data_IF_926689691541
#
_entry.id   IF_926689691541
#
_cell.length_a   1.000
_cell.length_b   1.000
_cell.length_c   1.000
_cell.angle_alpha   90.00
_cell.angle_beta   90.00
_cell.angle_gamma   90.00
#
_symmetry.space_group_name_H-M   'P 1'
#
loop_
_entity.id
_entity.type
_entity.pdbx_description
1 polymer ?
#
# COMPACT_ATOMS: atom_id res chain seq x y z
N UNK A 1 -1.58 -10.28 -19.93
CA UNK A 1 -1.01 -9.38 -18.57
C UNK A 1 -2.10 -8.34 -18.40
N UNK A 2 -3.21 -8.32 -18.08
CA UNK A 2 -4.49 -7.33 -18.10
C UNK A 2 -3.71 -5.95 -17.22
N UNK A 3 -3.07 -5.09 -18.24
CA UNK A 3 -2.18 -3.65 -17.52
C UNK A 3 -3.45 -2.59 -17.38
N UNK A 4 -4.58 -2.74 -17.06
CA UNK A 4 -5.55 -1.90 -16.61
C UNK A 4 -5.91 -1.85 -14.81
N UNK A 5 -5.99 -2.57 -14.40
CA UNK A 5 -5.45 -2.40 -12.74
C UNK A 5 -4.53 -3.04 -11.78
N UNK A 6 -3.01 -3.06 -12.38
CA UNK A 6 -2.46 -3.91 -11.60
C UNK A 6 -1.62 -2.92 -11.12
N UNK A 7 -1.20 -3.11 -9.45
CA UNK A 7 -0.57 -2.22 -8.64
C UNK A 7 0.63 -3.12 -8.55
N UNK A 8 2.06 -2.21 -8.76
CA UNK A 8 3.27 -3.07 -8.94
C UNK A 8 3.75 -3.03 -7.41
N UNK A 9 4.01 -3.91 -7.30
CA UNK A 9 5.02 -4.17 -5.50
C UNK A 9 6.07 -4.70 -6.34
N UNK A 10 7.12 -3.70 -5.97
CA UNK A 10 8.44 -3.49 -5.71
C UNK A 10 9.22 -4.09 -4.40
N UNK A 11 9.89 -4.82 -4.51
CA UNK A 11 10.57 -5.03 -3.69
C UNK A 11 12.67 -4.38 -3.53
N UNK A 12 12.49 -4.01 -2.84
CA UNK A 12 14.17 -3.11 -2.68
C UNK A 12 15.26 -4.27 -1.55
N UNK A 13 15.84 -5.08 -2.12
CA UNK A 13 17.04 -6.02 -1.13
C UNK A 13 18.68 -4.81 -1.54
N UNK A 14 19.18 -5.02 -0.28
CA UNK A 14 20.80 -4.53 0.15
C UNK A 14 21.29 -5.40 1.20
N UNK A 15 22.06 -5.84 1.09
CA UNK A 15 22.98 -6.72 2.14
C UNK A 15 23.19 -5.68 3.78
N UNK A 16 23.05 -6.12 4.49
CA UNK A 16 23.31 -5.16 5.69
C UNK A 16 21.84 -4.34 5.36
N UNK A 17 20.83 -4.25 5.08
CA UNK A 17 19.83 -3.49 5.13
C UNK A 17 18.56 -4.41 5.24
N UNK A 18 17.79 -4.10 5.81
CA UNK A 18 15.79 -4.49 5.49
C UNK A 18 15.32 -4.37 4.40
N UNK A 19 14.62 -5.79 3.69
CA UNK A 19 14.09 -5.68 2.70
C UNK A 19 13.05 -4.74 2.83
N UNK A 20 12.85 -4.21 1.84
CA UNK A 20 11.53 -2.55 1.83
C UNK A 20 10.73 -3.05 0.44
N UNK A 21 9.32 -3.07 0.79
CA UNK A 21 8.82 -3.27 -0.28
C UNK A 21 7.98 -2.18 -0.32
N UNK A 22 7.52 -1.76 -1.58
CA UNK A 22 6.77 -0.61 -1.57
C UNK A 22 5.95 -0.97 -3.00
N UNK A 23 4.72 -0.25 -3.05
CA UNK A 23 3.55 -0.24 -3.10
C UNK A 23 3.86 0.56 -4.82
N UNK A 24 3.35 0.80 -5.97
CA UNK A 24 3.76 1.69 -7.20
C UNK A 24 1.86 1.83 -7.54
N UNK A 25 1.51 2.59 -7.86
CA UNK A 25 0.33 3.00 -8.34
C UNK A 25 -0.10 3.40 -9.64
N UNK A 26 -0.46 2.91 -10.83
CA UNK A 26 -0.65 3.17 -11.69
C UNK A 26 -1.40 4.50 -11.71
N UNK A 27 -1.32 5.74 -12.89
CA UNK A 27 -1.94 6.55 -13.37
C UNK A 27 -1.85 6.72 -14.37
N UNK A 28 -2.92 7.87 -14.39
CA UNK A 28 -3.21 8.12 -15.96
C UNK A 28 -1.66 8.94 -17.00
N UNK A 29 -1.21 9.07 -17.52
CA UNK A 29 0.39 9.68 -18.04
C UNK A 29 -0.04 11.16 -18.34
N UNK A 30 -0.18 11.92 -17.42
CA UNK A 30 0.26 13.87 -17.70
C UNK A 30 0.19 13.98 -19.05
N UNK A 31 0.98 13.46 -20.15
CA UNK A 31 0.95 13.86 -21.45
C UNK A 31 0.06 13.25 -22.71
N UNK A 32 -0.28 12.11 -22.41
CA UNK A 32 -1.42 11.77 -22.62
C UNK A 32 -2.81 12.82 -22.66
N UNK A 33 -2.90 13.29 -21.75
CA UNK A 33 -4.17 14.75 -21.37
C UNK A 33 -3.98 15.56 -22.50
N UNK A 34 -2.76 15.87 -22.77
CA UNK A 34 -2.28 16.48 -24.01
C UNK A 34 -3.12 16.49 -25.11
N UNK A 35 -3.39 15.02 -25.60
CA UNK A 35 -3.64 15.05 -26.89
C UNK A 35 -5.40 14.84 -26.86
N UNK A 36 -5.90 14.92 -25.58
CA UNK A 36 -7.25 15.47 -25.06
C UNK A 36 -7.60 16.59 -25.68
N UNK A 37 -6.53 17.49 -25.20
CA UNK A 37 -7.15 19.02 -25.46
C UNK A 37 -6.90 19.45 -26.86
N UNK A 38 -6.12 18.82 -27.53
CA UNK A 38 -5.82 18.66 -29.00
C UNK A 38 -6.88 17.75 -29.75
N UNK A 39 -8.34 18.19 -29.43
CA UNK A 39 -9.63 17.47 -29.92
C UNK A 39 -9.83 17.65 -31.44
N UNK A 40 -9.33 18.39 -32.22
CA UNK A 40 -9.85 18.13 -33.64
C UNK A 40 -9.15 17.13 -34.56
N UNK A 41 -7.69 16.63 -34.25
CA UNK A 41 -6.71 15.89 -34.73
C UNK A 41 -6.44 14.50 -34.16
N UNK A 42 -7.09 14.22 -32.89
CA UNK A 42 -6.63 13.13 -32.00
C UNK A 42 -7.36 11.92 -31.52
N UNK A 43 -8.44 11.71 -32.24
CA UNK A 43 -9.21 10.50 -32.42
C UNK A 43 -7.94 9.16 -32.39
N UNK A 44 -7.55 9.05 -33.62
CA UNK A 44 -6.41 8.00 -33.52
C UNK A 44 -5.57 8.14 -32.48
N UNK A 45 -4.69 8.70 -32.00
CA UNK A 45 -3.76 8.93 -31.10
C UNK A 45 -4.14 8.63 -29.99
N UNK A 46 -5.52 8.80 -29.37
CA UNK A 46 -6.03 8.37 -27.77
C UNK A 46 -6.26 7.32 -27.95
N UNK A 47 -7.23 6.62 -29.66
CA UNK A 47 -7.19 5.14 -29.52
C UNK A 47 -6.07 4.05 -29.52
N UNK A 48 -4.84 4.55 -29.85
CA UNK A 48 -3.54 4.08 -30.21
C UNK A 48 -3.11 4.24 -28.32
N UNK A 49 -3.01 5.02 -27.53
CA UNK A 49 -2.96 5.23 -26.85
C UNK A 49 -3.24 4.19 -25.47
N UNK A 50 -4.61 3.95 -25.66
CA UNK A 50 -5.35 3.65 -25.19
C UNK A 50 -4.98 1.82 -25.33
N UNK A 51 -5.22 1.53 -26.66
CA UNK A 51 -5.10 -0.02 -27.33
C UNK A 51 -3.50 -0.46 -26.28
N UNK A 52 -2.68 0.29 -26.86
CA UNK A 52 -1.63 0.14 -26.61
C UNK A 52 -0.67 -0.11 -24.73
N UNK A 53 -1.91 0.62 -24.31
CA UNK A 53 -1.41 0.76 -22.51
C UNK A 53 -0.49 2.09 -22.79
N UNK A 54 -0.42 2.94 -23.50
CA UNK A 54 0.15 4.15 -23.44
C UNK A 54 -0.13 5.51 -22.22
N UNK A 55 -1.66 5.50 -22.46
CA UNK A 55 -2.16 6.01 -21.73
C UNK A 55 -1.69 6.13 -20.03
N UNK A 56 -1.30 5.04 -19.35
CA UNK A 56 -0.85 4.64 -18.34
C UNK A 56 0.35 4.45 -18.19
N UNK A 57 0.74 5.38 -16.66
CA UNK A 57 2.09 5.49 -16.56
C UNK A 57 2.33 4.99 -14.85
N UNK A 58 2.94 4.32 -14.66
CA UNK A 58 3.75 4.27 -12.97
C UNK A 58 4.49 6.12 -12.77
N UNK A 59 3.38 6.82 -11.98
CA UNK A 59 3.77 8.04 -11.68
C UNK A 59 4.13 7.73 -9.98
N UNK A 60 5.20 8.17 -9.68
CA UNK A 60 6.22 8.67 -9.99
C UNK A 60 7.24 7.72 -11.04
N UNK A 61 8.11 8.12 -11.77
CA UNK A 61 9.03 7.45 -12.97
C UNK A 61 9.90 6.86 -12.18
N UNK A 62 10.08 8.10 -10.67
CA UNK A 62 11.59 7.61 -10.36
C UNK A 62 11.10 7.60 -8.63
N UNK A 63 11.80 6.23 -7.68
CA UNK A 63 11.50 6.07 -6.54
C UNK A 63 12.70 5.94 -5.88
N UNK A 64 12.64 6.78 -5.16
CA UNK A 64 13.73 6.78 -3.91
C UNK A 64 13.46 6.32 -2.51
N UNK A 65 14.03 4.57 -2.46
CA UNK A 65 13.66 3.83 -1.67
C UNK A 65 14.72 4.69 -0.28
N UNK A 66 14.51 4.95 1.28
CA UNK A 66 15.23 4.96 2.09
C UNK A 66 15.08 3.37 2.94
N UNK A 67 16.39 2.89 2.73
CA UNK A 67 16.64 1.47 3.70
C UNK A 67 16.86 1.55 5.05
N UNK A 68 16.49 0.74 5.72
CA UNK A 68 16.71 0.83 7.31
C UNK A 68 18.02 -0.60 7.28
N UNK A 69 19.24 0.10 8.22
CA UNK A 69 19.99 -0.96 8.28
C UNK A 69 19.33 -1.97 9.25
N UNK A 70 19.67 -3.71 9.12
CA UNK A 70 19.51 -4.47 9.44
C UNK A 70 19.97 -4.17 11.11
N UNK A 71 18.93 -4.45 12.44
CA UNK A 71 19.42 -4.61 13.50
C UNK A 71 20.84 -5.53 14.15
N UNK A 72 21.14 -5.29 14.66
CA UNK A 72 22.22 -6.15 15.19
C UNK A 72 22.13 -7.23 16.15
N UNK A 73 21.04 -6.67 17.21
CA UNK A 73 20.45 -7.59 17.93
C UNK A 73 20.08 -8.52 17.81
N UNK A 74 20.00 -9.73 18.04
CA UNK A 74 18.95 -10.98 17.95
C UNK A 74 17.37 -10.49 18.69
N UNK A 75 17.21 -9.78 19.37
CA UNK A 75 16.31 -9.30 20.04
C UNK A 75 14.95 -8.11 19.10
N UNK A 76 16.32 -7.35 18.32
CA UNK A 76 15.71 -6.24 17.56
C UNK A 76 15.17 -7.07 16.24
N UNK A 77 16.39 -7.92 15.57
CA UNK A 77 15.31 -8.58 14.93
C UNK A 77 14.42 -9.47 14.50
N UNK A 78 13.98 -10.27 15.70
CA UNK A 78 12.45 -10.76 15.99
C UNK A 78 12.05 -9.52 16.33
N UNK A 79 12.00 -8.19 16.45
CA UNK A 79 10.65 -7.48 16.87
C UNK A 79 10.35 -7.13 15.40
N UNK A 80 10.99 -6.34 14.75
CA UNK A 80 11.42 -6.24 13.04
C UNK A 80 10.36 -7.36 12.72
N UNK A 81 10.67 -8.92 12.62
CA UNK A 81 10.53 -9.56 12.08
C UNK A 81 8.79 -9.74 12.79
N UNK A 82 8.68 -9.56 13.45
CA UNK A 82 7.25 -9.19 14.07
C UNK A 82 5.98 -7.83 14.04
N UNK A 83 7.05 -6.89 13.67
CA UNK A 83 6.49 -5.61 13.02
C UNK A 83 6.09 -5.74 11.64
N UNK A 84 7.09 -6.47 11.00
CA UNK A 84 6.69 -6.84 9.10
C UNK A 84 5.68 -7.95 8.67
N UNK A 85 5.55 -8.55 10.42
CA UNK A 85 3.92 -9.51 9.87
C UNK A 85 3.05 -8.79 10.03
N UNK A 86 3.01 -7.95 10.81
CA UNK A 86 1.83 -7.07 11.63
C UNK A 86 1.51 -6.20 9.61
N UNK A 87 2.41 -5.47 9.82
CA UNK A 87 2.17 -4.52 8.64
C UNK A 87 2.00 -5.59 7.42
N UNK A 88 2.46 -6.52 6.94
CA UNK A 88 2.01 -7.49 5.72
C UNK A 88 0.74 -8.28 5.93
N UNK A 89 0.17 -8.23 7.35
CA UNK A 89 -1.06 -8.81 7.39
C UNK A 89 -2.46 -7.45 6.94
N UNK A 90 -1.94 -6.13 7.36
CA UNK A 90 -3.08 -5.09 7.21
C UNK A 90 -3.13 -4.68 5.92
N UNK A 91 -1.36 -4.85 5.11
CA UNK A 91 -1.68 -4.05 3.60
C UNK A 91 -2.43 -5.75 3.01
N UNK A 92 -2.26 -6.55 3.02
CA UNK A 92 -3.12 -7.61 2.46
C UNK A 92 -4.28 -7.54 2.45
N UNK A 93 -4.76 -7.19 3.59
CA UNK A 93 -6.38 -7.37 4.06
C UNK A 93 -7.26 -6.30 4.41
N UNK A 94 -6.75 -4.90 3.84
CA UNK A 94 -6.88 -3.07 4.02
C UNK A 94 -8.54 -3.26 3.56
N UNK A 95 -8.63 -4.10 2.44
CA UNK A 95 -9.92 -3.88 2.01
C UNK A 95 -11.24 -4.66 2.55
N UNK A 96 -10.77 -5.56 3.44
CA UNK A 96 -11.44 -6.43 4.42
C UNK A 96 -11.44 -5.61 5.52
N UNK A 97 -10.88 -5.11 6.12
CA UNK A 97 -10.61 -4.11 7.37
C UNK A 97 -10.93 -3.01 7.21
N UNK A 98 -11.58 -2.14 5.86
CA UNK A 98 -12.10 -1.00 5.99
C UNK A 98 -13.93 -1.83 5.49
N UNK A 99 -13.76 -2.97 4.93
CA UNK A 99 -15.48 -3.52 5.49
C UNK A 99 -16.13 -3.57 6.58
N UNK A 100 -15.49 -4.43 6.96
CA UNK A 100 -15.74 -4.57 8.84
C UNK A 100 -15.60 -3.34 9.44
N UNK A 101 -15.24 -2.00 9.45
CA UNK A 101 -15.00 -0.95 10.02
C UNK A 101 -16.82 -0.31 9.50
N UNK A 102 -17.39 -0.57 8.06
CA UNK A 102 -18.84 -0.04 8.07
C UNK A 102 -19.38 -0.77 7.85
N UNK A 103 -19.13 -1.89 7.99
CA UNK A 103 -20.06 -3.04 8.04
C UNK A 103 -21.23 -3.15 9.72
N UNK A 104 -22.27 -3.40 9.41
CA UNK A 104 -23.45 -3.31 10.85
C UNK A 104 -23.39 -5.29 11.36
N UNK A 105 -22.58 -6.07 10.60
CA UNK A 105 -22.95 -7.41 10.76
C UNK A 105 -21.87 -7.95 12.00
N UNK A 106 -21.44 -7.00 12.77
CA UNK A 106 -20.52 -7.37 14.32
C UNK A 106 -19.44 -8.71 13.96
N UNK A 107 -19.02 -9.05 12.47
CA UNK A 107 -18.63 -10.09 12.77
C UNK A 107 -16.82 -9.20 12.18
N UNK A 108 -16.22 -8.90 12.69
CA UNK A 108 -14.89 -8.26 12.53
C UNK A 108 -13.60 -9.32 12.60
N UNK A 109 -13.84 -10.07 12.66
CA UNK A 109 -12.59 -11.33 11.92
C UNK A 109 -10.60 -10.64 12.04
N UNK A 110 -11.34 -9.84 11.12
CA UNK A 110 -10.04 -9.14 10.88
C UNK A 110 -9.19 -8.09 11.53
N UNK A 111 -10.01 -7.37 12.18
CA UNK A 111 -10.05 -6.73 12.84
C UNK A 111 -9.69 -7.38 14.53
N UNK A 112 -10.25 -8.16 14.84
CA UNK A 112 -10.22 -9.02 15.89
C UNK A 112 -8.83 -9.02 15.81
N UNK A 113 -8.09 -10.11 14.64
CA UNK A 113 -6.64 -10.18 14.36
C UNK A 113 -5.36 -9.66 14.29
N UNK A 114 -5.87 -8.23 14.30
CA UNK A 114 -5.43 -7.01 14.13
C UNK A 114 -4.75 -6.32 15.74
N UNK A 115 -6.10 -6.80 16.16
CA UNK A 115 -6.17 -6.71 17.54
C UNK A 115 -5.86 -7.62 18.79
N UNK A 116 -5.28 -8.85 18.44
CA UNK A 116 -4.79 -9.84 19.13
C UNK A 116 -3.19 -9.79 18.88
N UNK A 117 -2.87 -9.80 17.40
CA UNK A 117 -1.61 -9.28 16.89
C UNK A 117 -0.63 -7.96 17.61
N UNK A 118 -1.24 -7.13 17.95
CA UNK A 118 -0.90 -5.88 18.29
C UNK A 118 -1.18 -5.60 19.62
N UNK A 119 -1.90 -6.37 20.31
CA UNK A 119 -2.27 -6.32 21.64
C UNK A 119 -3.25 -4.76 21.63
N UNK A 120 -3.60 -4.33 20.66
CA UNK A 120 -4.42 -2.57 21.03
C UNK A 120 -5.70 -3.25 20.99
N UNK A 121 -5.97 -2.36 21.53
CA UNK A 121 -8.21 -2.46 21.71
C UNK A 121 -8.52 -2.51 20.84
N UNK A 122 -9.62 -3.26 20.65
CA UNK A 122 -10.60 -3.35 18.62
C UNK A 122 -10.69 -1.68 18.28
N UNK A 123 -11.36 -0.77 19.79
CA UNK A 123 -11.42 0.23 19.22
C UNK A 123 -10.51 1.30 18.80
N UNK A 124 -9.57 1.32 18.73
CA UNK A 124 -8.61 2.13 18.38
C UNK A 124 -7.32 1.42 17.31
N UNK A 125 -7.51 0.29 16.73
CA UNK A 125 -7.64 -0.61 15.64
C UNK A 125 -8.92 0.14 15.02
N UNK A 126 -9.82 0.30 15.06
CA UNK A 126 -10.98 0.48 14.37
C UNK A 126 -10.93 2.46 14.13
N UNK A 127 -10.36 3.03 14.87
CA UNK A 127 -10.52 4.47 14.75
C UNK A 127 -9.57 4.43 13.79
N UNK A 128 -8.27 3.56 13.71
CA UNK A 128 -7.03 3.81 12.67
C UNK A 128 -7.43 3.42 11.26
N UNK A 129 -8.09 2.36 11.21
CA UNK A 129 -8.72 2.16 9.82
C UNK A 129 -9.46 3.33 9.74
N UNK A 130 -10.69 3.58 9.71
CA UNK A 130 -10.93 4.58 9.67
C UNK A 130 -10.34 5.91 9.27
N UNK A 131 -9.72 6.51 10.06
CA UNK A 131 -8.94 7.45 9.84
C UNK A 131 -7.94 7.67 8.67
N UNK A 132 -7.89 6.51 8.15
CA UNK A 132 -6.76 6.14 6.75
C UNK A 132 -7.31 5.95 5.67
N UNK A 133 -6.67 6.58 4.52
CA UNK A 133 -7.23 6.16 3.30
C UNK A 133 -6.70 5.79 2.22
N UNK A 134 -5.07 5.15 2.96
CA UNK A 134 -4.37 3.82 2.36
C UNK A 134 -4.13 3.00 3.29
N UNK A 135 -3.80 1.75 3.09
CA UNK A 135 -3.08 0.48 3.28
C UNK A 135 -1.58 0.95 4.05
N UNK A 136 -0.95 1.75 2.97
CA UNK A 136 0.65 1.88 3.70
C UNK A 136 0.26 2.65 5.42
N UNK A 137 -0.93 4.52 4.91
CA UNK A 137 -1.11 4.49 6.13
C UNK A 137 -1.46 3.89 7.23
N UNK A 138 -2.16 2.91 7.11
CA UNK A 138 -2.96 2.37 8.03
C UNK A 138 -2.35 1.28 8.34
N UNK A 139 -1.16 0.79 7.78
CA UNK A 139 -0.13 -0.45 8.07
C UNK A 139 0.90 0.69 9.21
N UNK A 140 1.31 1.65 8.80
CA UNK A 140 2.42 2.38 9.60
C UNK A 140 1.21 2.88 10.85
N UNK A 141 0.67 2.94 11.00
CA UNK A 141 -0.18 4.01 12.57
C UNK A 141 -0.49 2.80 13.17
N UNK A 142 -1.02 1.57 12.71
CA UNK A 142 -1.00 0.52 13.77
C UNK A 142 0.35 0.17 14.51
N UNK A 143 1.05 0.05 13.17
CA UNK A 143 2.77 -0.31 13.73
C UNK A 143 3.24 0.64 15.28
N UNK A 144 3.01 2.36 14.54
CA UNK A 144 3.18 3.04 15.54
C UNK A 144 2.75 3.67 16.96
N UNK A 145 1.09 2.73 16.87
CA UNK A 145 0.19 2.04 17.81
C UNK A 145 1.40 1.43 18.83
N UNK A 146 1.41 0.06 18.49
CA UNK A 146 2.01 -1.53 18.87
C UNK A 146 3.66 -0.66 19.39
N UNK A 147 4.20 -0.22 18.93
CA UNK A 147 5.74 0.48 19.20
C UNK A 147 5.81 1.30 20.70
N UNK A 148 4.72 2.09 20.53
CA UNK A 148 4.44 3.37 21.87
C UNK A 148 3.41 2.20 22.91
N UNK A 149 3.32 1.37 23.11
CA UNK A 149 2.87 0.80 24.09
C UNK A 149 3.82 -0.17 25.06
#
# INVERSE_FOLDING_TARGET
IDRENSQVMVQARKDGFEDKTIFINKGPNPMSALNVVSTVFSTFGLTTDLSSGGFWEYSPNSFYVTMQKEPKTAAKKKQRAYENKIRHFVLQNYGQLKTEVFSSDGNREYIKTVAEMTGLPKSDVIFIVQDTDSEGECAEKIINAYISK
#
